data_IF_834417378384
#
_entry.id   IF_834417378384
#
_cell.length_a   1.000
_cell.length_b   1.000
_cell.length_c   1.000
_cell.angle_alpha   90.00
_cell.angle_beta   90.00
_cell.angle_gamma   90.00
#
_symmetry.space_group_name_H-M   'P 1'
#
loop_
_entity.id
_entity.type
_entity.pdbx_description
1 polymer ?
#
# COMPACT_ATOMS: atom_id res chain seq x y z
N UNK A 1 -5.85 6.99 26.61
CA UNK A 1 -5.03 7.46 26.14
C UNK A 1 -5.31 7.05 24.38
N UNK A 2 -4.74 8.09 23.86
CA UNK A 2 -4.39 9.34 23.48
C UNK A 2 -4.38 10.06 22.10
N UNK A 3 -6.05 10.64 22.15
CA UNK A 3 -6.57 11.45 21.00
C UNK A 3 -6.00 12.43 19.98
N UNK A 4 -5.10 12.87 21.06
CA UNK A 4 -4.11 14.75 20.71
C UNK A 4 -2.44 14.64 20.33
N UNK A 5 -2.30 13.44 20.68
CA UNK A 5 -0.07 13.17 20.36
C UNK A 5 -0.41 13.10 18.87
N UNK A 6 -1.36 12.70 17.92
CA UNK A 6 -0.97 12.75 16.33
C UNK A 6 -1.16 14.14 15.72
N UNK A 7 -1.30 14.88 16.46
CA UNK A 7 -0.78 16.80 15.74
C UNK A 7 0.08 17.75 15.65
N UNK A 8 1.65 16.49 16.13
CA UNK A 8 2.54 17.30 16.55
C UNK A 8 3.69 16.25 15.69
N UNK A 9 3.45 16.25 14.30
CA UNK A 9 4.81 15.35 13.42
C UNK A 9 4.01 14.32 12.99
N UNK A 10 4.74 13.88 11.87
CA UNK A 10 4.04 12.71 10.82
C UNK A 10 4.66 11.29 11.81
N UNK A 11 4.41 10.14 11.62
CA UNK A 11 4.74 9.42 13.41
C UNK A 11 5.89 9.17 12.16
N UNK A 12 6.98 8.83 13.48
CA UNK A 12 8.68 8.96 13.18
C UNK A 12 8.60 7.06 12.81
N UNK A 13 8.57 6.33 12.14
CA UNK A 13 8.49 4.97 12.29
C UNK A 13 9.65 4.46 11.97
N UNK A 14 10.12 3.25 13.10
CA UNK A 14 11.33 2.64 13.25
C UNK A 14 11.85 2.32 11.99
N UNK A 15 13.42 2.52 11.69
CA UNK A 15 14.13 1.92 10.48
C UNK A 15 13.96 0.46 9.83
N UNK A 16 13.54 0.13 9.20
CA UNK A 16 13.27 -1.54 8.16
C UNK A 16 14.96 -1.92 8.74
N UNK A 17 15.15 -2.98 9.17
CA UNK A 17 16.26 -3.49 9.13
C UNK A 17 16.60 -4.64 7.68
N UNK A 18 18.03 -4.19 7.11
CA UNK A 18 18.10 -4.47 6.12
C UNK A 18 18.74 -5.82 5.88
N UNK A 19 18.41 -6.78 7.05
CA UNK A 19 18.67 -8.25 7.07
C UNK A 19 17.22 -8.93 7.31
N UNK A 20 16.45 -8.04 7.18
CA UNK A 20 14.57 -9.00 7.95
C UNK A 20 14.15 -9.43 6.01
N UNK A 21 13.13 -10.11 6.00
CA UNK A 21 12.75 -10.99 5.19
C UNK A 21 11.96 -10.18 4.20
N UNK A 22 11.41 -8.94 4.88
CA UNK A 22 10.73 -8.05 4.65
C UNK A 22 11.81 -6.65 3.72
N UNK A 23 12.58 -6.54 4.19
CA UNK A 23 13.65 -5.75 3.26
C UNK A 23 14.19 -6.69 2.01
N UNK A 24 14.28 -7.62 2.19
CA UNK A 24 14.95 -8.89 1.00
C UNK A 24 13.78 -8.85 -0.29
N UNK A 25 12.42 -8.85 0.62
CA UNK A 25 11.16 -8.49 -0.58
C UNK A 25 11.19 -7.46 -1.48
N UNK A 26 11.24 -6.40 -0.46
CA UNK A 26 10.96 -4.93 -0.74
C UNK A 26 12.37 -4.84 -2.80
N UNK A 27 13.51 -5.17 -1.75
CA UNK A 27 14.49 -4.97 -2.87
C UNK A 27 14.39 -5.96 -4.22
N UNK A 28 13.38 -7.01 -4.13
CA UNK A 28 12.88 -8.30 -4.99
C UNK A 28 11.91 -7.50 -5.89
N UNK A 29 11.20 -6.32 -5.93
CA UNK A 29 10.39 -5.71 -6.39
C UNK A 29 10.66 -4.84 -7.30
N UNK A 30 11.95 -4.11 -7.12
CA UNK A 30 13.04 -3.32 -7.95
C UNK A 30 12.78 -2.89 -8.58
N UNK A 31 12.67 -2.30 -9.96
CA UNK A 31 12.31 -0.97 -10.72
C UNK A 31 11.33 -0.39 -10.73
N UNK A 32 9.96 -1.86 -10.79
CA UNK A 32 8.91 -1.05 -10.82
C UNK A 32 8.25 0.03 -9.40
N UNK A 33 8.92 -0.19 -8.22
CA UNK A 33 8.38 0.60 -7.33
C UNK A 33 9.81 1.64 -7.06
N UNK A 34 10.84 1.30 -7.35
CA UNK A 34 11.96 2.94 -7.55
C UNK A 34 11.39 4.17 -8.26
N UNK A 35 10.64 3.22 -9.68
CA UNK A 35 10.42 4.09 -10.65
C UNK A 35 9.16 5.25 -10.00
N UNK A 36 8.24 4.22 -9.57
CA UNK A 36 6.92 4.71 -9.07
C UNK A 36 7.25 5.98 -7.38
N UNK A 37 8.72 5.64 -6.67
CA UNK A 37 8.95 6.37 -5.73
C UNK A 37 9.69 7.86 -6.55
N UNK A 38 9.99 7.97 -7.77
CA UNK A 38 10.59 8.67 -8.41
C UNK A 38 9.67 9.37 -9.12
N UNK A 39 9.33 9.07 -9.31
CA UNK A 39 7.70 9.55 -10.16
C UNK A 39 6.64 10.46 -9.21
N UNK A 40 6.21 9.73 -8.08
CA UNK A 40 5.06 10.25 -7.06
C UNK A 40 6.11 11.16 -6.20
N UNK A 41 5.48 12.18 -6.06
CA UNK A 41 5.36 13.36 -4.89
C UNK A 41 5.19 13.10 -3.21
N UNK A 42 4.20 12.39 -3.68
CA UNK A 42 3.30 11.96 -2.35
C UNK A 42 3.98 11.06 -1.60
N UNK A 43 3.23 10.58 -0.21
CA UNK A 43 3.76 9.30 0.37
C UNK A 43 3.48 8.29 -0.14
N UNK A 44 4.30 7.17 -0.01
CA UNK A 44 4.49 5.95 -0.20
C UNK A 44 4.36 4.87 0.96
N UNK A 45 3.20 4.44 1.55
CA UNK A 45 3.18 2.93 1.90
C UNK A 45 3.09 1.37 1.19
N UNK A 46 4.31 1.10 1.67
CA UNK A 46 3.67 -0.64 1.17
C UNK A 46 3.30 -1.21 1.81
N UNK A 47 2.54 -2.46 1.97
CA UNK A 47 2.10 -2.73 2.28
C UNK A 47 2.18 -4.49 1.55
N UNK A 48 2.85 -5.21 2.25
CA UNK A 48 3.64 -6.47 1.95
C UNK A 48 3.10 -7.72 2.87
N UNK A 49 2.77 -8.87 2.56
CA UNK A 49 2.52 -10.10 3.13
C UNK A 49 3.84 -11.07 2.19
N UNK A 50 3.13 -12.60 2.29
CA UNK A 50 3.84 -13.67 1.49
C UNK A 50 3.65 -13.92 0.00
N UNK A 51 2.41 -13.19 -0.78
CA UNK A 51 2.02 -13.59 -2.21
C UNK A 51 1.93 -12.14 -2.98
N UNK A 52 1.59 -10.96 -2.33
CA UNK A 52 1.24 -9.55 -2.98
C UNK A 52 2.12 -8.57 -2.08
N UNK A 53 2.07 -7.84 -2.87
CA UNK A 53 2.49 -6.37 -2.61
C UNK A 53 1.51 -5.23 -3.08
N UNK A 54 0.90 -4.32 -2.29
CA UNK A 54 0.41 -3.34 -2.37
C UNK A 54 0.92 -1.88 -1.92
N UNK A 55 0.60 -0.96 -2.95
CA UNK A 55 1.56 0.99 -2.93
C UNK A 55 -0.15 1.26 -2.91
N UNK A 56 0.28 1.82 -1.16
CA UNK A 56 -0.88 3.45 -0.75
C UNK A 56 0.08 4.21 -1.26
N UNK A 57 -0.55 5.23 -2.71
CA UNK A 57 0.03 7.13 -2.77
C UNK A 57 -1.08 7.56 -1.50
N UNK A 58 -0.33 8.74 -1.35
CA UNK A 58 -0.62 9.62 -0.13
C UNK A 58 -1.07 9.82 0.93
N UNK A 59 -2.58 10.01 1.99
CA UNK A 59 -2.66 10.09 2.83
C UNK A 59 -3.67 8.76 2.79
N UNK A 60 -3.76 7.73 3.28
CA UNK A 60 -4.62 6.73 3.52
C UNK A 60 -5.00 6.44 5.02
N UNK A 61 -6.01 6.39 5.08
CA UNK A 61 -7.65 6.23 4.45
C UNK A 61 -8.42 7.50 3.92
N UNK A 62 -7.56 8.76 4.15
CA UNK A 62 -8.70 9.53 3.17
C UNK A 62 -8.65 9.77 2.04
N UNK A 63 -7.36 10.23 1.57
CA UNK A 63 -7.06 10.59 0.16
C UNK A 63 -5.37 9.34 0.00
N UNK A 64 -5.77 8.70 -1.11
CA UNK A 64 -4.93 7.51 -1.87
C UNK A 64 -5.30 7.31 -2.60
N UNK A 65 -3.96 7.11 -3.79
CA UNK A 65 -4.29 5.90 -4.76
C UNK A 65 -3.20 4.70 -4.18
N UNK A 66 -4.02 3.35 -4.93
CA UNK A 66 -3.79 2.37 -4.92
C UNK A 66 -3.04 1.85 -6.21
N UNK A 67 -2.00 0.80 -5.68
CA UNK A 67 -1.60 0.16 -7.34
C UNK A 67 -1.16 -1.44 -5.94
N UNK A 68 -1.19 -2.36 -6.83
CA UNK A 68 -0.44 -3.41 -6.70
C UNK A 68 0.36 -4.44 -8.02
N UNK A 69 1.04 -4.90 -7.65
CA UNK A 69 1.97 -5.82 -8.60
C UNK A 69 0.98 -7.24 -9.24
N UNK A 70 0.59 -6.87 -10.19
CA UNK A 70 0.10 -8.29 -11.25
C UNK A 70 0.79 -8.61 -12.24
N UNK A 71 1.32 -9.76 -12.50
CA UNK A 71 2.22 -10.10 -13.39
C UNK A 71 3.82 -9.48 -13.73
N UNK A 72 4.14 -8.85 -12.81
CA UNK A 72 5.25 -8.10 -12.13
C UNK A 72 5.44 -6.65 -12.93
N UNK A 73 3.85 -6.25 -12.90
CA UNK A 73 3.67 -4.64 -13.68
C UNK A 73 2.97 -4.09 -12.38
N UNK A 74 3.06 -2.69 -11.72
CA UNK A 74 2.17 -1.74 -11.00
C UNK A 74 0.83 -1.98 -11.64
N UNK A 75 -0.18 -2.35 -11.10
CA UNK A 75 -1.32 -2.02 -12.05
C UNK A 75 -2.09 -1.28 -10.86
N UNK A 76 -2.83 -0.10 -11.58
CA UNK A 76 -3.21 1.55 -10.35
C UNK A 76 -4.87 0.80 -10.77
N UNK A 77 -5.45 1.40 -9.72
CA UNK A 77 -7.36 1.40 -9.42
C UNK A 77 -8.20 1.85 -10.89
N UNK A 78 -7.35 2.31 -11.96
CA UNK A 78 -8.03 2.94 -13.26
C UNK A 78 -7.83 2.15 -13.77
N UNK A 79 -6.90 1.43 -14.23
CA UNK A 79 -6.73 0.31 -15.38
C UNK A 79 -6.83 -0.94 -15.09
N UNK A 80 -7.28 -1.18 -13.68
CA UNK A 80 -8.03 -2.15 -12.96
C UNK A 80 -9.53 -2.24 -13.74
N UNK A 81 -9.89 -1.25 -13.39
CA UNK A 81 -11.42 -0.40 -13.23
C UNK A 81 -11.64 -1.00 -14.76
N UNK A 82 -11.09 -0.28 -15.57
CA UNK A 82 -11.49 -0.12 -17.20
C UNK A 82 -11.14 -1.58 -17.68
N UNK A 83 -10.11 -2.81 -17.23
CA UNK A 83 -9.65 -3.97 -17.28
C UNK A 83 -10.69 -5.11 -17.19
N UNK A 84 -11.33 -4.80 -15.90
CA UNK A 84 -12.77 -5.19 -15.58
C UNK A 84 -14.13 -5.05 -15.54
N UNK A 85 -14.36 -3.60 -16.44
CA UNK A 85 -15.23 -2.82 -16.96
C UNK A 85 -16.48 -2.65 -16.04
N UNK A 86 -15.38 -2.20 -14.99
CA UNK A 86 -16.30 -1.82 -13.49
C UNK A 86 -17.31 -0.71 -13.42
N UNK A 87 -18.18 -1.16 -13.06
CA UNK A 87 -19.13 0.28 -13.29
C UNK A 87 -18.58 1.40 -12.23
N UNK A 88 -19.27 2.53 -11.95
CA UNK A 88 -18.88 3.73 -10.99
C UNK A 88 -18.87 3.19 -9.94
N UNK A 89 -20.45 2.43 -9.17
CA UNK A 89 -20.78 1.95 -7.93
C UNK A 89 -20.29 1.14 -7.83
N UNK A 90 -19.50 -0.05 -8.85
CA UNK A 90 -18.56 -0.88 -7.98
C UNK A 90 -17.12 -0.60 -7.57
N UNK A 91 -16.66 -0.02 -8.28
CA UNK A 91 -15.14 0.93 -8.17
C UNK A 91 -15.63 1.52 -6.74
N UNK A 92 -16.47 2.69 -6.60
CA UNK A 92 -16.98 3.15 -5.61
C UNK A 92 -17.00 2.20 -4.12
N UNK A 93 -17.55 0.68 -4.59
CA UNK A 93 -17.84 0.09 -3.44
C UNK A 93 -16.31 -0.54 -2.91
N UNK A 94 -15.67 -1.40 -3.94
CA UNK A 94 -14.45 -1.30 -4.06
C UNK A 94 -13.63 -0.40 -3.14
N UNK A 95 -13.32 0.77 -3.36
CA UNK A 95 -12.53 1.95 -2.70
C UNK A 95 -12.68 2.28 -0.95
N UNK A 96 -14.40 2.04 -1.31
CA UNK A 96 -14.92 1.81 0.51
C UNK A 96 -14.28 0.60 1.15
N UNK A 97 -14.22 -0.64 0.52
CA UNK A 97 -13.72 -1.76 1.18
C UNK A 97 -12.26 -1.92 1.33
N UNK A 98 -11.46 -1.25 0.89
CA UNK A 98 -10.24 -1.29 0.88
C UNK A 98 -9.86 0.00 1.73
N UNK A 99 -10.40 1.45 2.12
CA UNK A 99 -10.25 2.57 3.31
C UNK A 99 -11.02 1.50 4.33
N UNK A 100 -11.62 0.47 4.68
CA UNK A 100 -12.08 -0.08 5.68
C UNK A 100 -11.20 -1.14 6.37
N UNK A 101 -10.80 -1.93 5.17
CA UNK A 101 -9.11 -2.56 5.58
C UNK A 101 -7.87 -2.05 6.17
N UNK A 102 -7.97 -0.83 5.72
CA UNK A 102 -6.92 0.09 6.04
C UNK A 102 -6.64 0.69 7.22
N UNK A 103 -7.93 1.14 7.53
CA UNK A 103 -8.74 1.58 8.71
C UNK A 103 -8.43 0.53 9.91
N UNK A 104 -8.94 -0.97 9.77
CA UNK A 104 -8.35 -2.31 10.64
C UNK A 104 -7.27 -2.47 10.88
N UNK A 105 -6.30 -2.22 9.99
CA UNK A 105 -4.77 -2.56 10.22
C UNK A 105 -3.88 -1.10 10.43
N UNK A 106 -4.67 -0.11 10.69
CA UNK A 106 -4.01 1.48 10.86
C UNK A 106 -3.37 1.30 12.58
N UNK A 107 -2.88 0.31 13.20
CA UNK A 107 -2.38 0.22 14.78
C UNK A 107 -1.30 -1.02 14.54
N UNK A 108 -0.93 -1.24 13.25
CA UNK A 108 -0.55 -2.28 12.62
C UNK A 108 1.36 -1.71 12.50
N UNK A 109 2.19 -2.57 12.59
CA UNK A 109 3.32 -2.24 12.75
C UNK A 109 4.03 -1.70 11.47
N UNK A 110 4.91 -0.52 11.40
CA UNK A 110 5.53 0.11 10.12
C UNK A 110 6.88 0.34 10.85
N UNK A 111 7.53 0.72 9.21
CA UNK A 111 9.06 0.59 9.32
C UNK A 111 9.38 2.12 8.26
N UNK A 112 10.58 2.50 8.28
CA UNK A 112 10.49 3.39 7.19
C UNK A 112 11.96 3.11 6.82
N UNK A 113 11.92 3.29 5.51
CA UNK A 113 13.12 2.88 4.04
C UNK A 113 13.44 3.91 3.41
N UNK A 114 14.81 4.07 2.88
CA UNK A 114 14.62 4.86 1.89
C UNK A 114 15.06 4.28 0.36
N UNK A 115 14.04 4.38 -0.52
CA UNK A 115 14.26 3.93 -1.98
C UNK A 115 14.66 5.49 -2.70
N UNK A 116 16.08 5.28 -3.55
CA UNK A 116 16.67 6.35 -3.93
C UNK A 116 16.75 7.60 -2.76
N UNK A 117 15.75 8.70 -3.25
CA UNK A 117 16.30 9.78 -2.43
C UNK A 117 14.72 9.89 -1.99
N UNK A 118 13.81 9.14 -1.78
CA UNK A 118 12.54 8.95 -1.02
C UNK A 118 11.99 8.53 0.35
N UNK A 119 11.77 8.56 1.50
CA UNK A 119 10.79 8.02 2.32
C UNK A 119 10.22 7.08 2.21
N UNK A 120 9.95 5.84 2.18
CA UNK A 120 8.86 4.61 1.99
C UNK A 120 8.43 3.95 2.93
N UNK A 121 7.23 4.22 3.97
CA UNK A 121 7.10 3.26 4.48
C UNK A 121 6.63 1.76 4.04
N UNK A 122 6.87 1.27 5.19
CA UNK A 122 6.65 -0.38 5.08
C UNK A 122 5.57 -0.60 6.06
N UNK A 123 4.80 -1.62 5.74
CA UNK A 123 3.17 -2.72 6.88
C UNK A 123 3.96 -3.98 6.00
N UNK A 124 4.58 -4.73 6.73
CA UNK A 124 4.82 -6.04 6.81
C UNK A 124 3.65 -6.68 7.78
N UNK A 125 2.78 -6.47 7.21
CA UNK A 125 1.60 -7.54 7.12
C UNK A 125 1.09 -8.19 6.19
N UNK A 126 1.00 -9.78 6.20
CA UNK A 126 0.36 -11.00 5.23
C UNK A 126 -1.48 -10.57 5.71
N UNK A 127 -1.98 -10.15 7.00
CA UNK A 127 -3.37 -10.10 7.04
C UNK A 127 -3.90 -9.24 6.26
N UNK A 128 -2.91 -7.94 6.37
CA UNK A 128 -3.62 -6.76 5.43
C UNK A 128 -3.47 -6.87 3.93
N UNK A 129 -2.23 -7.75 3.49
CA UNK A 129 -2.34 -7.98 2.27
C UNK A 129 -3.07 -9.09 1.87
N UNK A 130 -3.62 -9.86 2.38
CA UNK A 130 -5.03 -10.81 2.42
C UNK A 130 -6.56 -10.32 2.42
N UNK A 131 -6.46 -9.54 2.95
CA UNK A 131 -7.38 -8.86 3.20
C UNK A 131 -7.61 -7.94 1.45
N UNK A 132 -6.72 -7.25 1.34
CA UNK A 132 -6.81 -6.40 0.09
C UNK A 132 -6.78 -7.22 -1.61
N UNK A 133 -5.91 -8.36 -0.99
CA UNK A 133 -6.64 -9.12 -2.36
C UNK A 133 -7.72 -10.14 -2.29
N UNK A 134 -8.21 -10.48 -1.40
CA UNK A 134 -9.60 -10.81 -1.51
C UNK A 134 -11.03 -9.54 -1.54
N UNK A 135 -10.15 -8.56 -1.44
CA UNK A 135 -11.10 -7.36 -1.70
C UNK A 135 -10.97 -7.08 -3.51
N UNK A 136 -9.93 -7.46 -4.17
CA UNK A 136 -9.93 -6.97 -5.61
C UNK A 136 -10.69 -8.05 -5.81
N UNK A 137 -10.05 -9.82 -5.50
CA UNK A 137 -11.03 -11.01 -6.03
C UNK A 137 -12.15 -10.78 -6.04
N UNK A 138 -13.25 -10.14 -5.18
CA UNK A 138 -14.46 -10.29 -4.96
C UNK A 138 -15.26 -9.20 -5.85
N UNK A 139 -14.32 -8.76 -6.95
CA UNK A 139 -14.74 -7.83 -8.12
C UNK A 139 -14.82 -8.96 -9.57
N UNK A 140 -14.19 -9.60 -9.67
CA UNK A 140 -13.40 -10.70 -10.56
C UNK A 140 -14.55 -11.32 -10.23
N UNK A 141 -15.37 -11.70 -11.17
CA UNK A 141 -16.35 -12.62 -11.90
C UNK A 141 -15.15 -13.83 -12.59
#
# INVERSE_FOLDING_TARGET
MGFLDRLFGEPQYPELDPSSDTAQRLDKLGEPIKTLAHDVRDKLEVVMGDSGTFVFVGKPPKQFGLMWLEDGKLVNFKEYAEKKELSSKELNQLIERMKAAYTRHIDEERFSTTLEDREVIVHPSGQFEHEMERIIDSVSH
#
